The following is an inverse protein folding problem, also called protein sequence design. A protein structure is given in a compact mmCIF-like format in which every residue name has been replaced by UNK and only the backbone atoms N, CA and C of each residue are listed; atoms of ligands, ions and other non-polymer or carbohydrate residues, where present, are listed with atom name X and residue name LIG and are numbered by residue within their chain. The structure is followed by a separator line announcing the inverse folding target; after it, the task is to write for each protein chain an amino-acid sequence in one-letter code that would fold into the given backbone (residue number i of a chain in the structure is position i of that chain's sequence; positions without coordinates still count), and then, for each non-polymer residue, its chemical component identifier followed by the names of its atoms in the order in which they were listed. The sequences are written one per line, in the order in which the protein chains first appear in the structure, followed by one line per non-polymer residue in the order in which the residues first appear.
data_IF_911699590742
#
_entry.id   IF_911699590742
#
_cell.length_a   1.000
_cell.length_b   1.000
_cell.length_c   1.000
_cell.angle_alpha   90.00
_cell.angle_beta   90.00
_cell.angle_gamma   90.00
#
_symmetry.space_group_name_H-M   'P 1'
#
loop_
_entity.id
_entity.type
_entity.pdbx_description
1 polymer ?
#
# COMPACT_ATOMS: atom_id res chain seq x y z
N UNK A 1 -20.63 36.67 52.50
CA UNK A 1 -19.61 37.04 51.91
C UNK A 1 -18.58 36.17 52.30
N UNK A 2 -18.41 35.54 53.99
CA UNK A 2 -17.48 34.89 54.80
C UNK A 2 -17.19 33.74 54.11
N UNK A 3 -18.99 32.91 53.76
CA UNK A 3 -18.89 31.25 53.85
C UNK A 3 -18.87 31.30 52.07
N UNK A 4 -18.60 32.47 51.27
CA UNK A 4 -18.40 31.83 50.03
C UNK A 4 -16.79 32.52 49.73
N UNK A 5 -16.35 33.08 50.44
CA UNK A 5 -14.61 32.70 50.55
C UNK A 5 -14.11 31.42 50.54
N UNK A 6 -14.25 30.70 51.66
CA UNK A 6 -14.58 29.34 52.64
C UNK A 6 -14.39 28.23 51.50
N UNK A 7 -15.77 28.48 50.71
CA UNK A 7 -15.87 27.47 49.61
C UNK A 7 -14.61 27.52 48.21
N UNK A 8 -14.43 29.03 48.05
CA UNK A 8 -13.30 29.21 47.13
C UNK A 8 -11.75 28.56 47.55
N UNK A 9 -11.58 28.87 49.09
CA UNK A 9 -10.43 28.36 49.44
C UNK A 9 -10.21 26.87 49.73
N UNK A 10 -11.22 26.11 49.67
CA UNK A 10 -11.22 24.77 49.86
C UNK A 10 -11.23 24.14 48.59
N UNK A 11 -11.86 24.78 47.35
CA UNK A 11 -11.85 24.97 46.06
C UNK A 11 -10.34 24.96 45.04
N UNK A 12 -9.68 26.09 45.56
CA UNK A 12 -8.39 25.90 45.85
C UNK A 12 -7.41 24.90 46.27
N UNK A 13 -7.60 24.66 47.44
CA UNK A 13 -6.37 23.76 48.32
C UNK A 13 -7.01 22.67 47.59
N UNK A 14 -8.45 22.09 47.45
CA UNK A 14 -8.16 21.10 46.58
C UNK A 14 -7.87 20.68 45.04
N UNK A 15 -7.80 21.95 44.47
CA UNK A 15 -7.13 22.07 43.26
C UNK A 15 -5.64 21.37 43.20
N UNK A 16 -4.87 22.47 44.42
CA UNK A 16 -3.78 22.44 44.84
C UNK A 16 -3.28 21.02 45.56
N UNK A 17 -4.11 20.26 45.98
CA UNK A 17 -3.68 19.38 46.54
C UNK A 17 -3.79 17.69 45.19
N UNK A 18 -4.39 18.12 44.30
CA UNK A 18 -4.13 17.05 43.31
C UNK A 18 -3.50 17.66 42.28
N UNK A 19 -2.72 18.47 42.16
CA UNK A 19 -1.24 19.05 41.16
C UNK A 19 -0.16 18.61 41.85
N UNK A 20 -0.08 18.29 42.92
CA UNK A 20 1.12 18.23 43.67
C UNK A 20 1.40 16.60 43.38
N UNK A 21 0.33 15.71 43.70
CA UNK A 21 0.58 14.10 43.65
C UNK A 21 1.21 14.09 42.24
N UNK A 22 0.64 14.73 40.99
CA UNK A 22 0.95 14.06 39.57
C UNK A 22 2.29 14.68 39.41
N UNK A 23 2.48 16.32 39.73
CA UNK A 23 3.92 16.49 39.75
C UNK A 23 5.43 15.67 39.74
N UNK A 24 4.90 15.19 41.11
CA UNK A 24 5.98 14.30 41.81
C UNK A 24 6.27 12.85 40.93
N UNK A 25 5.17 12.34 40.87
CA UNK A 25 4.73 10.81 40.19
C UNK A 25 5.09 11.33 38.66
N UNK A 26 4.68 11.92 38.09
CA UNK A 26 5.66 12.84 36.60
C UNK A 26 7.27 12.40 36.65
N UNK A 27 7.83 13.29 37.31
CA UNK A 27 9.06 13.45 37.84
C UNK A 27 9.47 11.95 38.11
N UNK A 28 9.29 10.84 39.04
CA UNK A 28 9.93 9.98 39.75
C UNK A 28 9.53 8.97 38.39
N UNK A 29 8.53 8.66 37.56
CA UNK A 29 8.61 8.02 36.29
C UNK A 29 8.87 8.61 34.91
N UNK A 30 9.71 9.69 35.52
CA UNK A 30 10.53 10.37 34.21
C UNK A 30 12.12 9.83 34.07
N UNK A 31 12.57 9.57 35.88
CA UNK A 31 13.51 9.35 36.44
C UNK A 31 13.80 7.62 35.77
N UNK A 32 12.48 6.97 36.11
CA UNK A 32 12.94 5.66 35.68
C UNK A 32 13.09 5.21 34.25
N UNK A 33 12.06 6.10 33.79
CA UNK A 33 12.06 5.60 31.98
C UNK A 33 13.30 6.60 31.37
N UNK A 34 14.09 7.02 31.74
CA UNK A 34 15.52 8.05 31.56
C UNK A 34 16.35 7.12 31.82
N UNK A 35 16.55 6.10 33.21
CA UNK A 35 17.43 5.16 33.25
C UNK A 35 17.02 3.72 32.96
N UNK A 36 16.17 3.65 32.75
CA UNK A 36 15.15 2.14 31.61
C UNK A 36 16.69 1.66 31.52
N UNK A 37 16.84 0.25 31.48
CA UNK A 37 17.69 -0.34 30.67
C UNK A 37 17.16 -1.97 30.43
N UNK A 38 17.28 -2.36 28.65
CA UNK A 38 16.56 -3.15 28.61
C UNK A 38 17.83 -4.35 28.66
N UNK A 39 17.53 -5.49 28.99
CA UNK A 39 18.39 -6.63 29.52
C UNK A 39 19.11 -7.19 27.88
N UNK A 40 18.46 -7.04 26.96
CA UNK A 40 18.62 -7.54 25.60
C UNK A 40 18.91 -6.60 24.28
N UNK A 41 18.67 -5.22 24.87
CA UNK A 41 19.17 -3.63 24.29
C UNK A 41 19.35 -2.64 24.67
N UNK A 42 20.54 -1.95 24.22
CA UNK A 42 21.06 -0.77 24.85
C UNK A 42 20.42 0.48 23.83
N UNK A 43 19.21 1.10 24.78
CA UNK A 43 19.16 2.39 23.87
C UNK A 43 20.35 3.31 24.24
N UNK A 44 20.15 3.82 22.79
CA UNK A 44 20.74 4.87 22.64
C UNK A 44 20.34 6.60 23.21
N UNK A 45 19.12 6.73 23.27
CA UNK A 45 18.76 7.97 24.10
C UNK A 45 17.40 7.58 25.14
N UNK A 46 17.56 8.44 25.79
CA UNK A 46 16.71 8.50 26.74
C UNK A 46 15.28 8.67 26.82
N UNK A 47 14.53 7.85 27.21
CA UNK A 47 12.90 8.66 27.42
C UNK A 47 12.24 9.29 27.84
N UNK A 48 11.43 9.41 27.55
CA UNK A 48 10.65 10.89 28.88
C UNK A 48 8.88 10.36 28.90
N UNK A 49 8.52 10.81 30.20
CA UNK A 49 7.28 10.71 30.12
C UNK A 49 6.56 12.39 29.82
N UNK A 50 5.72 11.77 28.57
CA UNK A 50 5.11 13.33 27.93
C UNK A 50 3.89 13.46 28.63
N UNK A 51 3.09 12.58 29.09
CA UNK A 51 1.69 12.35 29.31
C UNK A 51 1.37 11.91 30.76
N UNK A 52 0.53 12.25 31.74
CA UNK A 52 0.32 11.32 32.68
C UNK A 52 -1.01 12.05 33.38
N UNK A 53 -1.98 11.37 33.13
CA UNK A 53 -3.65 11.29 33.28
C UNK A 53 -3.83 10.47 34.99
N UNK A 54 -4.58 10.64 35.52
CA UNK A 54 -5.29 10.17 36.75
C UNK A 54 -6.90 10.57 36.02
N UNK A 55 -7.47 9.06 35.57
CA UNK A 55 -8.96 8.96 34.97
C UNK A 55 -9.43 8.50 36.34
N UNK A 56 -10.15 9.49 37.04
CA UNK A 56 -10.90 8.99 38.67
C UNK A 56 -12.16 8.59 38.12
N UNK A 57 -12.89 8.17 37.40
CA UNK A 57 -14.22 7.94 36.65
C UNK A 57 -14.32 6.50 36.33
N UNK A 58 -12.55 6.25 35.55
CA UNK A 58 -12.35 4.76 34.92
C UNK A 58 -11.23 4.14 35.67
N UNK A 59 -11.28 4.74 36.73
CA UNK A 59 -10.01 4.60 37.85
C UNK A 59 -9.03 3.79 36.82
N UNK A 60 -8.10 4.66 36.29
CA UNK A 60 -7.34 4.67 35.05
C UNK A 60 -5.86 5.45 35.26
N UNK A 61 -4.63 5.13 35.29
CA UNK A 61 -3.39 5.80 35.08
C UNK A 61 -2.89 5.64 33.77
N UNK A 62 -3.09 6.97 33.02
CA UNK A 62 -2.49 6.69 31.43
C UNK A 62 -1.18 7.55 31.42
N UNK A 63 -0.19 6.80 31.01
CA UNK A 63 1.18 7.24 30.93
C UNK A 63 1.82 7.05 29.61
N UNK A 64 2.11 8.55 28.84
CA UNK A 64 2.28 8.09 27.49
C UNK A 64 3.76 9.04 27.46
N UNK A 65 4.86 7.53 26.84
CA UNK A 65 6.30 8.07 27.31
C UNK A 65 6.58 8.19 25.29
N UNK A 66 7.37 8.72 25.23
CA UNK A 66 8.43 9.18 24.49
C UNK A 66 8.46 8.15 23.41
N UNK A 67 8.43 8.51 21.98
CA UNK A 67 8.40 7.63 20.78
C UNK A 67 9.77 6.66 21.24
N UNK A 68 10.99 6.96 21.50
CA UNK A 68 12.61 6.26 21.99
C UNK A 68 12.50 5.75 22.61
N UNK A 69 10.88 4.91 23.53
CA UNK A 69 10.74 3.47 23.99
C UNK A 69 10.47 3.17 23.19
N UNK A 70 10.07 2.76 21.79
CA UNK A 70 9.98 1.97 20.96
C UNK A 70 11.66 1.44 20.01
N UNK A 71 12.17 1.96 20.43
CA UNK A 71 13.60 1.29 20.11
C UNK A 71 14.06 -0.18 20.53
N UNK A 72 13.23 -1.11 20.98
CA UNK A 72 13.58 -1.87 21.94
C UNK A 72 12.55 -3.22 21.78
N UNK A 73 13.30 -4.75 21.93
CA UNK A 73 11.92 -5.73 21.48
C UNK A 73 11.50 -5.69 22.99
N UNK A 74 9.82 -5.98 22.51
CA UNK A 74 9.36 -5.82 23.61
C UNK A 74 8.43 -7.39 23.59
N UNK A 75 8.56 -8.25 24.87
CA UNK A 75 8.39 -9.20 25.08
C UNK A 75 6.78 -9.24 26.08
N UNK A 76 6.60 -10.47 26.26
CA UNK A 76 5.23 -10.54 27.41
C UNK A 76 5.78 -10.23 28.86
N UNK A 77 7.05 -11.02 28.68
CA UNK A 77 7.67 -10.80 30.39
C UNK A 77 8.36 -9.58 30.39
N UNK A 78 8.50 -8.99 29.55
CA UNK A 78 9.20 -7.72 29.78
C UNK A 78 8.32 -6.72 30.02
N UNK A 79 7.17 -6.70 29.13
CA UNK A 79 6.20 -5.79 29.14
C UNK A 79 5.76 -5.84 30.93
N UNK A 80 4.70 -6.97 31.49
CA UNK A 80 4.69 -7.16 32.43
C UNK A 80 5.53 -6.98 33.63
N UNK A 81 7.45 -6.94 33.31
CA UNK A 81 8.18 -6.31 34.42
C UNK A 81 7.84 -4.58 34.15
N UNK A 82 7.91 -4.48 33.10
CA UNK A 82 7.73 -2.82 32.76
C UNK A 82 6.11 -2.16 33.92
N UNK A 83 5.43 -3.14 34.01
CA UNK A 83 3.79 -2.54 34.65
C UNK A 83 4.20 -2.97 35.55
N UNK A 84 4.53 -3.89 36.43
CA UNK A 84 5.25 -4.07 38.05
C UNK A 84 6.25 -3.10 38.16
N UNK A 85 7.24 -3.08 38.01
CA UNK A 85 7.97 -1.38 37.87
C UNK A 85 7.01 -0.38 38.43
N UNK A 86 6.54 -0.09 37.50
CA UNK A 86 5.67 1.49 37.23
C UNK A 86 4.32 1.16 38.35
N UNK A 87 4.27 0.24 39.28
CA UNK A 87 3.54 0.22 40.16
C UNK A 87 3.56 0.90 41.50
N UNK A 88 5.04 0.84 41.33
CA UNK A 88 5.95 1.28 42.63
C UNK A 88 5.98 2.88 43.03
N UNK A 89 6.41 3.13 41.57
CA UNK A 89 6.24 4.43 41.46
C UNK A 89 5.15 5.51 41.53
N UNK A 90 4.12 4.70 41.41
CA UNK A 90 2.44 5.57 41.61
C UNK A 90 2.05 5.22 43.31
N UNK A 91 1.20 6.33 43.71
CA UNK A 91 1.59 6.39 45.10
C UNK A 91 0.00 5.83 45.46
N UNK A 92 -0.68 4.97 46.69
CA UNK A 92 -1.52 4.79 47.13
C UNK A 92 -2.63 5.87 46.84
N UNK A 93 -3.94 6.02 46.37
CA UNK A 93 -4.67 4.74 46.04
C UNK A 93 -4.54 4.09 44.38
N UNK A 94 -3.73 5.43 43.80
CA UNK A 94 -3.70 4.64 42.25
C UNK A 94 -2.69 3.55 41.76
N UNK A 95 -2.28 3.08 42.51
CA UNK A 95 -1.07 1.76 42.17
C UNK A 95 -2.26 0.56 42.28
N UNK A 96 -3.41 1.01 42.83
CA UNK A 96 -4.78 -0.27 42.43
C UNK A 96 -5.36 -0.13 41.09
N UNK A 97 -5.46 1.70 40.13
CA UNK A 97 -5.84 0.97 39.55
C UNK A 97 -5.30 0.50 38.00
N UNK A 98 -6.24 0.88 37.30
CA UNK A 98 -5.74 0.32 35.71
C UNK A 98 -4.46 0.99 35.29
N UNK A 99 -3.26 1.19 35.14
CA UNK A 99 -2.20 1.56 34.37
C UNK A 99 -2.25 1.20 32.76
N UNK A 100 -1.93 2.18 32.32
CA UNK A 100 -1.78 1.83 30.67
C UNK A 100 -0.55 3.05 30.12
N UNK A 101 0.25 2.02 29.82
CA UNK A 101 1.40 2.78 29.54
C UNK A 101 1.41 3.27 27.59
N UNK A 102 1.27 4.30 27.14
CA UNK A 102 1.40 4.23 25.74
C UNK A 102 3.13 4.97 25.26
N UNK A 103 3.22 4.70 23.58
CA UNK A 103 3.76 5.11 23.38
C UNK A 103 3.35 5.49 21.46
N UNK A 104 3.25 6.54 21.39
CA UNK A 104 2.80 7.25 19.86
C UNK A 104 1.11 6.86 20.13
N UNK A 105 0.17 6.55 21.44
CA UNK A 105 -0.64 6.32 21.41
C UNK A 105 -1.06 4.53 21.21
N UNK A 106 -0.16 3.86 20.90
CA UNK A 106 -0.18 2.37 21.59
C UNK A 106 -0.01 2.40 22.96
N UNK A 107 -0.77 1.30 23.51
CA UNK A 107 -0.09 0.36 24.56
C UNK A 107 1.22 -0.46 24.61
N UNK A 108 2.14 -0.55 25.36
CA UNK A 108 2.84 -0.91 25.57
C UNK A 108 2.86 -2.44 25.01
N UNK A 109 1.75 -3.50 25.39
CA UNK A 109 1.31 -4.47 25.12
C UNK A 109 0.95 -5.14 23.54
N UNK A 110 0.83 -3.91 22.89
CA UNK A 110 0.39 -4.65 21.48
C UNK A 110 1.55 -3.83 20.60
N UNK A 111 2.70 -3.53 21.08
CA UNK A 111 4.07 -3.74 20.61
C UNK A 111 4.84 -4.66 20.72
N UNK A 112 4.82 -6.12 21.29
CA UNK A 112 4.86 -7.41 21.44
C UNK A 112 4.18 -7.80 20.05
N UNK A 113 5.40 -8.55 19.42
CA UNK A 113 4.98 -8.95 18.36
C UNK A 113 4.53 -10.67 18.28
N UNK A 114 2.98 -10.78 17.48
CA UNK A 114 1.94 -11.38 17.51
C UNK A 114 2.46 -12.82 17.21
N UNK A 115 3.61 -13.15 16.55
CA UNK A 115 4.27 -14.08 16.48
C UNK A 115 5.03 -14.91 17.83
N UNK A 116 5.41 -13.60 18.44
CA UNK A 116 5.71 -14.27 20.36
C UNK A 116 5.19 -14.52 21.32
N UNK A 117 3.53 -14.24 20.95
CA UNK A 117 2.76 -14.60 21.74
C UNK A 117 2.09 -15.68 21.96
N UNK A 118 2.22 -16.76 23.35
CA UNK A 118 1.60 -18.04 23.23
C UNK A 118 -0.11 -18.38 22.94
N UNK A 119 -0.34 -17.01 23.11
CA UNK A 119 -1.81 -16.96 22.42
C UNK A 119 -1.95 -15.94 21.68
N UNK A 120 -2.25 -16.63 20.01
CA UNK A 120 -2.86 -15.14 19.11
C UNK A 120 -4.08 -14.45 20.05
N UNK A 121 -3.41 -13.10 19.70
CA UNK A 121 -4.56 -12.01 20.17
C UNK A 121 -5.29 -11.47 18.52
N UNK A 122 -6.27 -13.08 18.34
CA UNK A 122 -7.50 -12.17 17.34
C UNK A 122 -7.95 -11.05 16.92
N UNK A 123 -8.22 -10.13 18.15
CA UNK A 123 -8.42 -8.91 18.14
C UNK A 123 -7.21 -7.85 17.39
N UNK A 124 -5.66 -8.65 17.43
CA UNK A 124 -4.79 -7.52 16.79
C UNK A 124 -4.89 -8.22 15.34
N UNK A 125 -5.32 -9.38 14.73
CA UNK A 125 -5.82 -9.47 13.73
C UNK A 125 -6.43 -8.27 12.75
N UNK A 126 -5.94 -7.84 11.28
CA UNK A 126 -6.71 -7.36 10.35
C UNK A 126 -7.97 -7.95 10.18
N UNK A 127 -9.22 -7.54 10.96
CA UNK A 127 -10.05 -8.25 10.94
C UNK A 127 -10.89 -8.21 9.72
N UNK A 128 -10.64 -9.24 8.88
CA UNK A 128 -11.54 -9.28 7.55
C UNK A 128 -12.23 -8.26 7.35
N UNK A 129 -11.54 -6.79 6.57
CA UNK A 129 -11.95 -5.94 5.16
C UNK A 129 -12.36 -7.18 4.20
N UNK A 130 -13.64 -7.66 4.23
CA UNK A 130 -14.35 -8.08 3.60
C UNK A 130 -14.44 -7.24 2.43
N UNK A 131 -13.31 -7.51 1.47
CA UNK A 131 -14.06 -6.64 0.31
C UNK A 131 -14.77 -7.24 -0.56
N UNK A 132 -15.95 -6.59 -0.57
CA UNK A 132 -17.28 -7.61 -1.49
C UNK A 132 -16.99 -7.25 -2.26
N UNK A 133 -15.91 -6.97 -2.88
CA UNK A 133 -15.68 -6.51 -4.64
C UNK A 133 -14.30 -7.47 -5.08
N UNK A 134 -14.49 -7.94 -6.12
CA UNK A 134 -13.16 -8.65 -6.50
C UNK A 134 -11.51 -7.89 -6.53
N UNK A 135 -10.71 -8.34 -6.49
CA UNK A 135 -9.76 -7.90 -6.46
C UNK A 135 -8.84 -7.19 -7.42
N UNK A 136 -8.27 -6.12 -8.04
CA UNK A 136 -8.12 -5.09 -8.88
C UNK A 136 -7.69 -5.67 -10.13
N UNK A 137 -6.68 -6.92 -9.75
CA UNK A 137 -6.23 -7.74 -10.53
C UNK A 137 -6.17 -9.46 -10.19
N UNK A 138 -6.95 -10.25 -10.96
CA UNK A 138 -6.73 -11.68 -10.64
C UNK A 138 -6.04 -12.61 -11.54
N UNK A 139 -5.05 -13.27 -11.79
CA UNK A 139 -4.24 -14.14 -12.85
C UNK A 139 -5.75 -15.25 -12.39
N UNK A 140 -6.19 -15.52 -13.71
CA UNK A 140 -6.81 -16.69 -13.93
C UNK A 140 -6.56 -17.90 -14.60
N UNK A 141 -5.19 -17.65 -15.05
CA UNK A 141 -4.55 -18.53 -15.45
C UNK A 141 -3.53 -19.61 -14.92
N UNK A 142 -3.49 -19.43 -13.06
CA UNK A 142 -2.95 -19.71 -12.29
C UNK A 142 -3.30 -20.89 -11.83
N UNK A 143 -2.68 -22.34 -11.65
CA UNK A 143 -3.50 -23.80 -11.68
C UNK A 143 -3.69 -23.62 -10.33
N UNK A 144 -3.01 -23.01 -9.25
CA UNK A 144 -3.60 -23.32 -8.16
C UNK A 144 -4.45 -21.45 -7.35
N UNK A 145 -4.75 -21.80 -5.81
CA UNK A 145 -5.47 -20.70 -5.30
C UNK A 145 -4.42 -20.56 -4.28
N UNK A 146 -4.50 -19.82 -3.53
CA UNK A 146 -3.61 -19.35 -2.38
C UNK A 146 -4.56 -18.59 -1.24
N UNK A 147 -5.85 -19.73 -0.76
CA UNK A 147 -6.72 -19.30 0.50
C UNK A 147 -5.85 -18.55 1.84
N UNK A 148 -4.75 -18.89 2.12
CA UNK A 148 -4.28 -18.75 3.07
C UNK A 148 -3.38 -17.96 3.52
N UNK A 149 -3.26 -17.15 2.02
CA UNK A 149 -1.98 -16.50 1.59
C UNK A 149 -1.96 -15.13 1.72
N UNK A 150 -1.84 -14.29 1.01
CA UNK A 150 -2.00 -13.01 0.74
C UNK A 150 -3.12 -12.58 -0.69
N UNK A 151 -3.83 -13.64 -0.73
CA UNK A 151 -4.80 -13.24 -1.52
C UNK A 151 -5.72 -12.30 -1.23
N UNK A 152 -5.86 -11.57 -2.61
CA UNK A 152 -7.09 -10.28 -3.06
C UNK A 152 -6.39 -9.69 -1.37
N UNK A 153 -4.71 -9.13 -1.18
CA UNK A 153 -4.64 -8.23 -0.96
C UNK A 153 -4.25 -7.45 -1.71
N UNK A 154 -4.29 -5.97 -1.69
CA UNK A 154 -3.74 -4.64 -1.75
C UNK A 154 -2.52 -4.41 -1.58
N UNK A 155 -1.16 -4.32 -2.13
CA UNK A 155 -0.02 -3.64 -1.42
C UNK A 155 0.68 -2.74 -2.41
N UNK A 156 1.12 -1.13 -1.77
CA UNK A 156 2.10 -0.40 -2.64
C UNK A 156 3.31 -0.82 -1.86
N UNK A 157 4.42 -1.34 -2.96
CA UNK A 157 5.68 -1.99 -2.60
C UNK A 157 6.61 -0.60 -3.47
N UNK A 158 7.93 -0.44 -2.85
CA UNK A 158 8.70 0.23 -3.79
C UNK A 158 10.14 0.40 -3.21
N UNK A 159 11.02 0.29 -3.90
CA UNK A 159 12.45 0.50 -3.01
C UNK A 159 12.53 1.78 -2.91
N UNK A 160 13.19 2.05 -1.59
CA UNK A 160 13.53 3.70 -0.66
C UNK A 160 13.90 4.58 -1.39
N UNK A 161 14.50 4.37 -1.91
CA UNK A 161 15.77 5.57 -2.72
C UNK A 161 16.02 5.25 -4.10
N UNK A 162 16.34 6.06 -4.76
CA UNK A 162 16.71 5.96 -6.28
C UNK A 162 17.56 6.78 -6.21
N UNK A 163 17.52 7.25 -8.03
CA UNK A 163 18.07 8.54 -8.21
C UNK A 163 17.21 9.95 -8.09
N UNK A 164 17.44 10.97 -8.54
CA UNK A 164 16.74 11.81 -8.28
C UNK A 164 17.47 13.07 -9.11
N UNK A 165 16.97 14.01 -9.92
CA UNK A 165 17.72 15.08 -10.67
C UNK A 165 17.57 16.13 -9.97
N UNK A 166 18.85 16.51 -9.56
CA UNK A 166 19.13 17.86 -9.21
C UNK A 166 19.14 18.97 -9.98
N UNK A 167 17.96 19.86 -9.96
CA UNK A 167 18.17 21.07 -10.92
C UNK A 167 19.20 21.93 -10.46
N UNK A 168 20.08 22.21 -9.72
CA UNK A 168 20.91 23.36 -9.83
C UNK A 168 22.65 22.71 -10.50
N UNK A 169 22.38 21.52 -10.40
CA UNK A 169 23.52 20.56 -11.07
C UNK A 169 23.52 19.83 -12.84
N UNK A 170 21.97 20.59 -13.21
CA UNK A 170 21.48 19.67 -14.08
C UNK A 170 21.59 18.30 -14.46
N UNK A 171 21.99 17.34 -13.19
CA UNK A 171 22.18 15.96 -13.27
C UNK A 171 21.38 15.10 -12.84
N UNK A 172 21.23 13.84 -13.39
CA UNK A 172 20.49 12.72 -12.19
C UNK A 172 21.65 11.85 -11.20
N UNK A 173 21.56 11.91 -9.98
CA UNK A 173 22.09 11.85 -8.81
C UNK A 173 21.44 11.05 -7.60
N UNK A 174 22.64 10.24 -7.46
CA UNK A 174 21.84 9.24 -6.34
C UNK A 174 21.54 10.18 -5.04
N UNK A 175 20.21 9.16 -4.53
CA UNK A 175 20.42 10.48 -3.51
C UNK A 175 21.10 10.00 -1.97
N UNK A 176 21.63 8.58 -1.64
CA UNK A 176 22.54 7.92 -1.19
C UNK A 176 23.90 8.39 -1.33
N UNK A 177 24.96 8.41 -0.56
CA UNK A 177 26.19 8.49 -1.26
C UNK A 177 26.93 6.71 -1.23
N UNK A 178 27.37 6.70 -2.37
CA UNK A 178 28.39 5.43 -2.31
C UNK A 178 29.19 4.87 -0.91
N UNK A 179 29.09 3.28 -0.62
CA UNK A 179 29.28 3.07 0.30
C UNK A 179 30.05 1.57 -0.38
N UNK A 180 31.13 1.22 -0.15
CA UNK A 180 31.47 0.29 -0.03
C UNK A 180 31.85 -0.42 -1.35
N UNK A 181 31.91 0.79 -2.47
CA UNK A 181 32.14 0.50 -3.94
C UNK A 181 30.85 0.23 -4.79
N UNK A 182 29.31 0.43 -3.40
CA UNK A 182 28.34 0.60 -4.43
C UNK A 182 27.48 1.40 -3.58
N UNK A 183 26.48 1.74 -3.83
CA UNK A 183 24.97 2.84 -3.18
C UNK A 183 24.00 2.31 -2.96
N UNK A 184 23.45 2.71 -1.21
CA UNK A 184 22.22 2.18 -0.22
C UNK A 184 21.27 1.81 -1.53
N UNK A 185 20.99 3.37 -2.62
CA UNK A 185 19.45 3.34 -3.43
C UNK A 185 19.73 2.19 -4.32
N UNK A 186 21.10 1.45 -5.00
CA UNK A 186 20.81 0.20 -5.82
C UNK A 186 20.52 -0.88 -5.10
N UNK A 187 20.68 -0.81 -3.91
CA UNK A 187 21.27 -2.38 -2.71
C UNK A 187 19.79 -2.49 -2.83
N UNK A 188 18.84 -1.79 -2.02
CA UNK A 188 16.93 -1.80 -2.37
C UNK A 188 16.22 -2.03 -3.39
N UNK A 189 16.81 -1.93 -4.78
CA UNK A 189 15.94 -1.97 -5.83
C UNK A 189 16.59 -3.54 -5.81
N UNK A 190 17.79 -4.49 -5.63
CA UNK A 190 17.89 -5.08 -6.14
C UNK A 190 17.41 -6.53 -5.41
N UNK A 191 16.71 -5.72 -4.25
CA UNK A 191 15.67 -7.27 -3.51
C UNK A 191 14.70 -6.51 -3.55
N UNK A 192 13.92 -5.55 -3.66
CA UNK A 192 12.86 -5.16 -3.87
C UNK A 192 12.10 -5.72 -4.95
N UNK A 193 12.99 -5.28 -6.17
CA UNK A 193 11.93 -5.86 -7.40
C UNK A 193 11.86 -7.22 -7.88
N UNK A 194 13.31 -8.00 -7.87
CA UNK A 194 13.33 -9.14 -8.35
C UNK A 194 13.08 -10.04 -7.11
N UNK A 195 12.83 -9.79 -6.15
CA UNK A 195 12.69 -10.78 -4.96
C UNK A 195 11.22 -10.72 -4.10
N UNK A 196 11.10 -9.31 -3.97
CA UNK A 196 10.06 -9.40 -2.75
C UNK A 196 8.98 -8.92 -3.45
N UNK A 197 9.07 -7.81 -4.59
CA UNK A 197 7.35 -7.81 -5.07
C UNK A 197 7.09 -9.12 -5.83
N UNK A 198 7.68 -10.13 -6.61
CA UNK A 198 7.42 -11.54 -6.99
C UNK A 198 6.75 -12.86 -6.13
N UNK A 199 7.95 -12.15 -4.58
CA UNK A 199 7.36 -13.32 -3.20
C UNK A 199 5.53 -12.81 -3.30
N UNK A 200 5.35 -11.83 -3.09
CA UNK A 200 4.08 -11.09 -2.31
C UNK A 200 3.47 -11.61 -3.48
N UNK A 201 3.30 -11.53 -4.91
CA UNK A 201 2.78 -11.71 -5.89
C UNK A 201 2.20 -13.41 -6.10
N UNK A 202 2.99 -14.15 -5.96
CA UNK A 202 2.99 -15.39 -5.73
C UNK A 202 2.42 -15.77 -4.39
N UNK A 203 2.62 -15.33 -3.04
CA UNK A 203 1.63 -15.32 -2.26
C UNK A 203 0.25 -14.50 -2.14
N UNK A 204 -0.16 -14.46 -3.29
CA UNK A 204 -1.64 -14.17 -3.90
C UNK A 204 -1.88 -12.54 -4.06
N UNK A 205 -0.50 -11.88 -3.05
CA UNK A 205 -1.90 -9.95 -3.47
C UNK A 205 -1.25 -9.61 -4.73
N UNK A 206 -2.23 -8.42 -4.79
CA UNK A 206 -1.71 -7.82 -5.90
C UNK A 206 -0.81 -6.30 -5.23
N UNK A 207 0.60 -6.31 -6.25
CA UNK A 207 1.56 -5.56 -5.68
C UNK A 207 1.49 -4.31 -6.94
N UNK A 208 1.65 -2.93 -6.33
CA UNK A 208 1.40 -1.75 -7.07
C UNK A 208 2.93 -0.83 -6.70
N UNK A 209 3.56 -0.95 -7.64
CA UNK A 209 4.63 0.13 -7.20
C UNK A 209 4.38 1.13 -8.13
N UNK A 210 4.93 2.43 -7.47
CA UNK A 210 4.78 3.62 -7.98
C UNK A 210 5.87 3.88 -8.82
N UNK A 211 7.04 2.94 -9.21
CA UNK A 211 8.49 2.89 -9.78
C UNK A 211 8.12 2.25 -11.02
N UNK A 212 9.10 2.25 -11.72
CA UNK A 212 9.11 0.78 -12.84
C UNK A 212 9.78 -0.22 -12.08
N UNK A 213 8.77 -1.02 -12.68
CA UNK A 213 9.57 -2.76 -11.91
C UNK A 213 9.94 -3.64 -13.24
N UNK A 214 9.81 -3.35 -14.53
CA UNK A 214 10.89 -3.80 -15.74
C UNK A 214 12.10 -3.62 -15.77
N UNK A 215 13.46 -4.26 -15.57
CA UNK A 215 14.19 -3.72 -15.62
C UNK A 215 15.26 -4.34 -16.87
N UNK A 216 14.19 -3.82 -18.28
CA UNK A 216 14.60 -3.67 -19.67
C UNK A 216 14.05 -2.41 -20.07
N UNK A 217 15.14 -2.01 -21.20
CA UNK A 217 14.54 -0.57 -21.83
C UNK A 217 13.67 -0.61 -22.58
N UNK A 218 12.93 -0.83 -23.07
CA UNK A 218 12.35 -1.32 -24.69
C UNK A 218 11.41 -0.91 -24.04
N UNK A 219 10.00 -0.15 -24.54
CA UNK A 219 8.82 0.18 -23.98
C UNK A 219 7.81 0.24 -25.83
N UNK A 220 6.45 0.06 -26.07
CA UNK A 220 5.70 -0.32 -26.62
C UNK A 220 4.38 0.10 -26.16
N UNK A 221 3.50 1.64 -26.60
CA UNK A 221 2.31 1.70 -26.13
C UNK A 221 1.59 1.23 -27.29
N UNK A 222 0.90 0.61 -27.71
CA UNK A 222 -0.49 0.37 -28.77
C UNK A 222 -1.75 1.16 -27.56
N UNK A 223 -2.13 2.19 -28.43
CA UNK A 223 -3.40 3.19 -27.82
C UNK A 223 -4.68 3.46 -29.18
N UNK A 224 -5.63 3.50 -28.67
CA UNK A 224 -6.75 3.69 -29.49
C UNK A 224 -6.95 4.83 -30.09
N UNK A 225 -6.53 5.67 -30.03
CA UNK A 225 -6.32 6.85 -30.82
C UNK A 225 -5.43 7.10 -31.92
N UNK A 226 -4.36 6.41 -31.72
CA UNK A 226 -3.08 6.57 -32.69
C UNK A 226 -3.04 5.70 -33.56
N UNK A 227 -2.91 5.02 -34.63
CA UNK A 227 -1.66 4.00 -35.33
C UNK A 227 -0.58 4.30 -34.78
N UNK A 228 -0.01 3.80 -33.35
CA UNK A 228 1.49 3.88 -33.50
C UNK A 228 2.42 3.43 -34.51
N UNK A 229 3.42 3.92 -34.45
CA UNK A 229 4.32 3.71 -35.38
C UNK A 229 4.87 2.44 -35.16
N UNK A 230 4.73 1.86 -33.54
CA UNK A 230 5.21 0.24 -33.62
C UNK A 230 3.90 -0.41 -32.47
N UNK A 231 2.93 -0.56 -32.98
CA UNK A 231 1.56 -1.44 -33.16
C UNK A 231 0.31 -1.71 -33.84
N UNK A 232 -0.30 -2.04 -33.60
CA UNK A 232 -1.73 -1.91 -33.73
C UNK A 232 -2.61 -2.34 -33.68
N UNK A 233 -4.08 -1.12 -33.24
CA UNK A 233 -5.05 -1.48 -32.10
C UNK A 233 -6.30 -1.65 -33.18
N UNK A 234 -7.38 -2.59 -32.82
CA UNK A 234 -8.40 -3.50 -33.58
C UNK A 234 -9.71 -3.47 -33.39
N UNK A 235 -10.38 -3.04 -33.17
CA UNK A 235 -12.54 -3.29 -33.09
C UNK A 235 -12.75 -4.41 -33.83
N UNK A 236 -13.23 -5.44 -33.61
CA UNK A 236 -14.34 -7.13 -34.01
C UNK A 236 -15.48 -6.11 -33.25
N UNK A 237 -16.25 -5.48 -33.92
CA UNK A 237 -17.50 -5.33 -33.21
C UNK A 237 -18.74 -6.08 -33.16
N UNK A 238 -19.07 -6.61 -32.33
CA UNK A 238 -20.26 -7.55 -32.23
C UNK A 238 -21.74 -6.50 -31.84
N UNK A 239 -22.62 -6.97 -31.71
CA UNK A 239 -23.89 -6.75 -31.28
C UNK A 239 -23.45 -4.89 -30.85
N UNK A 240 -23.07 -5.12 -29.56
CA UNK A 240 -22.95 -3.83 -28.50
C UNK A 240 -21.07 -3.58 -28.85
N UNK A 241 -21.37 -2.69 -30.41
CA UNK A 241 -20.06 -2.06 -30.84
C UNK A 241 -19.38 -1.17 -29.84
N UNK A 242 -18.26 -0.96 -29.49
CA UNK A 242 -17.04 -0.34 -29.16
C UNK A 242 -17.87 1.14 -29.74
N UNK A 243 -17.58 2.29 -28.50
CA UNK A 243 -18.06 3.31 -28.88
C UNK A 243 -17.20 4.94 -28.05
N UNK A 244 -17.17 5.72 -28.02
CA UNK A 244 -16.08 6.59 -27.51
C UNK A 244 -16.45 6.93 -26.18
N UNK A 245 -15.50 6.82 -25.37
CA UNK A 245 -16.32 7.22 -23.81
C UNK A 245 -15.27 8.75 -23.01
N UNK A 246 -14.99 9.58 -23.94
CA UNK A 246 -14.70 10.68 -23.42
C UNK A 246 -13.27 10.22 -23.33
N UNK A 247 -12.62 11.48 -22.56
CA UNK A 247 -11.11 10.92 -22.53
C UNK A 247 -10.81 10.03 -21.76
N UNK A 248 -8.96 9.38 -21.93
CA UNK A 248 -8.49 8.75 -22.04
C UNK A 248 -6.91 8.87 -22.12
N UNK A 249 -5.96 7.53 -22.39
CA UNK A 249 -4.63 8.01 -22.46
C UNK A 249 -4.62 8.20 -23.54
N UNK A 250 -3.41 9.53 -23.78
CA UNK A 250 -2.61 9.35 -25.74
C UNK A 250 -1.35 9.95 -24.96
N UNK A 251 0.11 9.27 -25.69
CA UNK A 251 1.51 9.82 -25.82
C UNK A 251 2.19 10.76 -26.53
N UNK A 252 1.13 11.29 -26.73
CA UNK A 252 1.67 12.94 -27.59
C UNK A 252 3.24 13.71 -27.59
N UNK A 253 3.77 13.20 -26.44
CA UNK A 253 4.58 14.07 -25.81
C UNK A 253 5.80 13.42 -24.97
N UNK A 254 6.99 13.84 -25.50
CA UNK A 254 8.41 13.20 -24.72
C UNK A 254 8.04 13.19 -23.40
N UNK A 255 7.85 14.42 -23.18
CA UNK A 255 7.58 14.51 -21.41
C UNK A 255 6.14 15.66 -21.38
N UNK A 256 5.52 15.15 -20.00
CA UNK A 256 4.68 16.19 -19.88
C UNK A 256 4.89 16.86 -18.45
N UNK A 257 4.13 18.48 -18.71
CA UNK A 257 4.80 19.87 -17.69
C UNK A 257 3.63 19.30 -16.18
N UNK A 258 3.98 19.53 -15.42
CA UNK A 258 2.73 19.54 -14.32
C UNK A 258 1.69 20.54 -14.68
N UNK A 259 0.38 20.01 -13.92
CA UNK A 259 -0.96 19.31 -14.56
C UNK A 259 -1.29 19.03 -15.68
N UNK A 260 -0.20 18.77 -16.92
CA UNK A 260 -0.53 17.73 -17.89
C UNK A 260 -0.38 15.95 -16.94
N UNK A 261 -1.69 15.70 -17.76
CA UNK A 261 -1.86 14.20 -17.45
C UNK A 261 -1.87 13.45 -18.73
N UNK A 262 -1.17 12.05 -18.94
CA UNK A 262 -1.51 11.46 -20.59
C UNK A 262 -2.63 10.66 -20.52
N UNK A 263 -3.44 10.39 -19.36
CA UNK A 263 -4.06 9.73 -19.12
C UNK A 263 -5.63 10.92 -19.25
N UNK A 264 -5.75 12.14 -19.43
CA UNK A 264 -6.48 13.16 -19.84
C UNK A 264 -5.85 13.43 -20.85
N UNK A 265 -5.52 13.26 -22.37
CA UNK A 265 -5.03 14.08 -23.44
C UNK A 265 -5.60 13.11 -24.41
N UNK A 266 -6.16 12.18 -24.20
CA UNK A 266 -6.25 10.93 -25.71
C UNK A 266 -8.26 10.68 -25.11
N UNK A 267 -8.32 9.79 -25.79
CA UNK A 267 -9.86 9.25 -25.71
C UNK A 267 -9.63 7.49 -25.38
N UNK A 268 -10.52 6.70 -24.37
CA UNK A 268 -11.20 5.89 -24.32
C UNK A 268 -12.20 5.30 -24.69
N UNK A 269 -12.50 4.09 -24.93
CA UNK A 269 -13.44 3.20 -25.88
C UNK A 269 -14.26 2.70 -24.57
N UNK A 270 -15.46 2.53 -24.78
CA UNK A 270 -16.99 1.95 -23.89
C UNK A 270 -17.69 1.03 -24.57
N UNK A 271 -17.48 -0.42 -24.13
CA UNK A 271 -18.77 -1.04 -24.99
C UNK A 271 -19.85 -1.39 -23.31
N UNK A 272 -21.14 -2.00 -23.77
CA UNK A 272 -21.99 -2.21 -23.15
C UNK A 272 -21.83 -3.54 -23.12
N UNK A 273 -21.51 -4.02 -21.45
CA UNK A 273 -21.32 -5.38 -21.10
C UNK A 273 -22.36 -6.25 -21.21
N UNK A 274 -21.96 -7.91 -21.76
CA UNK A 274 -22.96 -8.94 -22.31
C UNK A 274 -22.02 -10.22 -21.74
N UNK A 275 -23.16 -10.97 -20.96
CA UNK A 275 -23.10 -12.26 -20.28
C UNK A 275 -22.58 -13.26 -21.44
N UNK A 276 -23.75 -12.99 -22.67
CA UNK A 276 -24.02 -14.21 -24.15
C UNK A 276 -22.11 -14.32 -24.09
N UNK A 277 -21.50 -15.37 -24.60
CA UNK A 277 -20.41 -15.95 -25.43
C UNK A 277 -19.87 -15.88 -26.51
N UNK A 278 -21.48 -14.89 -27.13
CA UNK A 278 -22.20 -15.11 -28.60
C UNK A 278 -21.47 -14.20 -29.25
N UNK A 279 -20.79 -14.16 -30.17
CA UNK A 279 -20.42 -12.29 -31.25
C UNK A 279 -20.27 -11.57 -29.80
N UNK A 280 -19.17 -11.27 -29.30
CA UNK A 280 -18.44 -10.45 -28.54
C UNK A 280 -18.21 -9.35 -29.16
N UNK A 281 -17.88 -8.10 -28.95
CA UNK A 281 -17.06 -7.15 -29.47
C UNK A 281 -15.65 -7.10 -28.76
N UNK A 282 -15.09 -7.32 -29.06
CA UNK A 282 -13.20 -7.09 -28.90
C UNK A 282 -12.46 -6.16 -29.45
N UNK A 283 -11.93 -5.78 -28.28
CA UNK A 283 -10.46 -4.96 -28.83
C UNK A 283 -9.06 -5.52 -28.95
N UNK A 284 -8.11 -5.68 -29.70
CA UNK A 284 -7.05 -6.21 -29.69
C UNK A 284 -6.03 -5.26 -29.94
N UNK A 285 -4.93 -5.18 -29.40
CA UNK A 285 -4.01 -4.10 -29.15
C UNK A 285 -2.35 -5.39 -29.33
N UNK A 286 -1.54 -4.93 -30.69
CA UNK A 286 -0.51 -6.13 -31.52
C UNK A 286 0.41 -5.22 -31.10
N UNK A 287 1.23 -5.06 -30.32
CA UNK A 287 2.50 -4.24 -30.55
C UNK A 287 3.96 -4.95 -31.30
N UNK A 288 4.16 -4.22 -31.64
CA UNK A 288 5.87 -4.35 -32.54
C UNK A 288 6.81 -4.54 -31.48
N UNK A 289 7.02 -5.97 -31.06
CA UNK A 289 7.83 -5.89 -30.01
C UNK A 289 9.64 -5.74 -30.41
N UNK A 290 10.10 -5.41 -29.89
CA UNK A 290 11.95 -4.40 -30.78
C UNK A 290 12.78 -5.18 -30.57
N UNK A 291 12.59 -6.31 -29.89
CA UNK A 291 13.59 -7.33 -29.38
C UNK A 291 12.81 -8.93 -28.18
N UNK A 292 13.23 -10.40 -28.30
CA UNK A 292 13.07 -11.24 -28.13
C UNK A 292 13.41 -10.93 -26.28
N UNK A 293 12.03 -11.14 -25.43
CA UNK A 293 12.66 -10.98 -24.18
C UNK A 293 11.38 -11.03 -23.32
N UNK A 294 11.29 -10.73 -22.01
CA UNK A 294 10.47 -10.59 -21.13
C UNK A 294 9.90 -9.01 -21.13
N UNK A 295 8.52 -9.24 -21.33
CA UNK A 295 8.27 -7.72 -20.95
C UNK A 295 7.01 -7.62 -19.83
N UNK A 296 6.70 -6.41 -19.17
CA UNK A 296 5.85 -6.15 -18.14
C UNK A 296 4.97 -6.01 -18.85
N UNK A 297 3.76 -6.06 -18.69
CA UNK A 297 2.14 -5.89 -19.23
C UNK A 297 1.71 -5.04 -18.39
N UNK A 298 0.78 -3.78 -18.97
CA UNK A 298 0.39 -3.20 -18.57
C UNK A 298 -0.89 -2.17 -19.32
N UNK A 299 -2.06 -2.66 -19.23
CA UNK A 299 -3.15 -2.11 -19.37
C UNK A 299 -3.51 -0.61 -18.87
N UNK A 300 -4.34 0.31 -19.95
CA UNK A 300 -4.68 1.37 -19.11
C UNK A 300 -6.54 0.98 -19.63
N UNK A 301 -7.40 1.92 -18.60
CA UNK A 301 -9.10 2.11 -18.91
C UNK A 301 -9.63 2.97 -18.45
N UNK A 302 -10.28 3.92 -18.49
CA UNK A 302 -11.33 4.21 -17.67
C UNK A 302 -12.18 3.58 -16.63
N UNK A 303 -12.51 4.39 -15.67
CA UNK A 303 -13.33 4.16 -14.85
C UNK A 303 -14.51 4.71 -14.33
N UNK A 304 -15.35 4.02 -14.79
CA UNK A 304 -17.12 4.31 -14.77
C UNK A 304 -17.85 4.13 -13.54
N UNK A 305 -18.71 4.48 -12.87
CA UNK A 305 -19.71 4.30 -11.94
C UNK A 305 -20.33 3.25 -12.21
N UNK A 306 -20.06 2.37 -13.29
CA UNK A 306 -21.03 1.26 -14.14
C UNK A 306 -20.11 0.54 -14.71
N UNK A 307 -18.64 0.71 -14.64
CA UNK A 307 -17.96 -0.40 -14.79
C UNK A 307 -18.05 -1.68 -14.05
N UNK A 308 -17.79 -2.12 -15.10
CA UNK A 308 -17.78 -4.10 -14.29
C UNK A 308 -16.49 -4.63 -13.45
N UNK A 309 -16.69 -5.92 -12.66
CA UNK A 309 -16.10 -5.82 -12.11
C UNK A 309 -15.03 -7.42 -12.18
N UNK A 310 -14.87 -7.73 -13.38
CA UNK A 310 -14.46 -8.74 -14.23
C UNK A 310 -14.62 -9.09 -15.19
N UNK A 311 -13.94 -7.91 -16.05
CA UNK A 311 -13.35 -7.41 -17.22
C UNK A 311 -12.10 -8.35 -17.46
N UNK A 312 -12.05 -9.22 -18.36
CA UNK A 312 -10.73 -10.29 -18.57
C UNK A 312 -9.93 -10.18 -19.97
N UNK A 313 -9.00 -9.48 -19.47
CA UNK A 313 -8.15 -9.00 -20.36
C UNK A 313 -7.15 -11.02 -20.69
N UNK A 314 -6.81 -11.03 -22.33
CA UNK A 314 -6.61 -12.48 -22.62
C UNK A 314 -4.89 -11.67 -23.13
N UNK A 315 -3.77 -12.03 -22.79
CA UNK A 315 -2.63 -12.07 -23.22
C UNK A 315 -1.75 -13.11 -23.75
N UNK A 316 -1.64 -13.30 -25.16
CA UNK A 316 -0.99 -14.37 -25.90
C UNK A 316 0.67 -13.90 -25.95
N UNK A 317 1.37 -14.73 -25.58
CA UNK A 317 2.59 -14.50 -25.68
C UNK A 317 3.42 -16.06 -26.33
N UNK A 318 4.29 -15.83 -26.90
CA UNK A 318 4.96 -17.36 -27.31
C UNK A 318 4.08 -18.91 -27.18
N UNK A 319 3.09 -18.54 -28.16
CA UNK A 319 1.90 -19.77 -28.20
C UNK A 319 1.11 -20.00 -26.78
N UNK A 320 1.51 -19.40 -25.72
CA UNK A 320 0.41 -19.35 -24.87
C UNK A 320 -0.82 -18.28 -24.84
N UNK A 321 -1.64 -18.46 -23.98
CA UNK A 321 -2.74 -17.47 -23.67
C UNK A 321 -3.12 -17.29 -22.31
N UNK A 322 -2.89 -16.46 -21.44
CA UNK A 322 -2.89 -16.14 -20.00
C UNK A 322 -3.95 -15.26 -20.12
N UNK A 323 -4.58 -15.19 -19.27
CA UNK A 323 -5.92 -14.41 -18.52
C UNK A 323 -5.82 -13.89 -17.18
N UNK A 324 -6.39 -12.36 -17.53
CA UNK A 324 -6.18 -11.49 -15.80
C UNK A 324 -7.33 -11.29 -16.29
N UNK A 325 -8.22 -11.34 -14.58
CA UNK A 325 -9.37 -10.37 -14.79
C UNK A 325 -9.36 -9.17 -13.74
N UNK A 326 -9.55 -7.79 -14.40
CA UNK A 326 -9.45 -6.77 -14.03
C UNK A 326 -10.90 -6.22 -13.41
N UNK A 327 -10.80 -5.59 -12.09
CA UNK A 327 -11.64 -4.77 -11.81
C UNK A 327 -11.99 -3.41 -12.22
N UNK A 328 -12.33 -3.08 -12.98
CA UNK A 328 -12.36 -1.91 -13.85
C UNK A 328 -13.24 -0.54 -12.54
N UNK A 329 -13.85 -1.16 -11.97
CA UNK A 329 -14.48 -0.36 -10.72
C UNK A 329 -13.47 0.88 -10.36
N UNK A 330 -12.01 0.13 -10.21
CA UNK A 330 -11.40 0.92 -9.26
C UNK A 330 -9.98 0.87 -10.57
N UNK A 331 -9.28 2.00 -10.19
CA UNK A 331 -7.72 2.24 -11.17
C UNK A 331 -8.04 3.05 -12.15
N UNK A 332 -8.65 3.30 -12.91
CA UNK A 332 -8.68 4.20 -14.39
C UNK A 332 -7.73 5.13 -14.17
N UNK A 333 -7.03 5.63 -15.32
CA UNK A 333 -6.46 6.70 -15.91
C UNK A 333 -4.84 6.53 -15.07
N UNK A 334 -4.19 5.29 -15.05
CA UNK A 334 -2.66 5.45 -14.47
C UNK A 334 -2.76 3.24 -15.40
N UNK A 335 -1.55 3.10 -15.59
CA UNK A 335 -0.98 1.95 -15.66
C UNK A 335 -1.17 0.78 -14.48
N UNK A 336 -1.85 -0.19 -15.08
CA UNK A 336 -2.28 -1.51 -14.16
C UNK A 336 -1.40 -2.84 -14.70
N UNK A 337 -0.68 -3.30 -13.59
CA UNK A 337 -0.08 -4.17 -14.04
C UNK A 337 -0.72 -5.49 -14.04
N UNK A 338 -0.23 -6.61 -15.39
CA UNK A 338 -0.92 -7.75 -15.56
C UNK A 338 0.18 -8.85 -15.11
N UNK A 339 1.41 -8.62 -15.23
CA UNK A 339 2.39 -9.87 -15.36
C UNK A 339 3.63 -9.80 -16.17
N UNK A 340 4.43 -10.57 -16.12
CA UNK A 340 5.34 -10.43 -17.17
C UNK A 340 5.69 -11.10 -17.69
N UNK A 341 5.31 -11.31 -18.92
CA UNK A 341 5.21 -12.51 -20.48
C UNK A 341 6.74 -12.46 -20.91
N UNK A 342 7.31 -13.52 -21.43
CA UNK A 342 7.98 -13.91 -22.82
C UNK A 342 7.30 -13.79 -24.08
N UNK A 343 7.90 -12.51 -24.92
CA UNK A 343 7.33 -12.36 -26.38
C UNK A 343 8.91 -12.48 -27.08
N UNK A 344 8.15 -12.88 -28.36
CA UNK A 344 9.47 -12.31 -29.99
C UNK A 344 9.06 -11.49 -30.21
N UNK A 345 10.37 -10.99 -31.23
CA UNK A 345 10.51 -10.11 -31.35
C UNK A 345 9.56 -10.05 -32.78
N UNK A 346 9.04 -8.54 -33.18
CA UNK A 346 7.69 -8.08 -34.06
C UNK A 346 6.28 -8.20 -33.83
N UNK A 347 5.53 -8.08 -35.25
CA UNK A 347 4.15 -7.92 -34.44
C UNK A 347 3.37 -8.61 -35.11
N UNK A 348 2.83 -9.82 -34.07
CA UNK A 348 1.71 -11.06 -34.53
C UNK A 348 0.85 -10.91 -33.27
N UNK A 349 -0.13 -11.83 -33.92
CA UNK A 349 -1.43 -11.95 -32.99
C UNK A 349 -0.91 -12.95 -31.43
N UNK A 350 0.29 -13.71 -32.01
CA UNK A 350 0.93 -13.95 -30.35
C UNK A 350 1.49 -13.54 -29.99
N UNK A 351 1.60 -12.31 -29.99
CA UNK A 351 2.13 -11.13 -29.14
C UNK A 351 1.31 -10.02 -28.79
N UNK A 352 0.44 -10.31 -28.73
CA UNK A 352 -1.25 -9.65 -28.44
C UNK A 352 -2.04 -9.55 -27.48
N UNK A 353 -2.94 -8.36 -26.63
CA UNK A 353 -3.03 -8.33 -25.46
C UNK A 353 -4.71 -8.08 -26.44
N UNK A 354 -5.95 -8.81 -25.80
CA UNK A 354 -7.21 -8.31 -26.17
C UNK A 354 -8.05 -8.42 -24.90
N UNK A 355 -9.30 -7.55 -24.87
CA UNK A 355 -10.25 -7.86 -24.15
C UNK A 355 -11.62 -7.89 -25.13
N UNK A 356 -12.44 -8.35 -24.65
CA UNK A 356 -13.95 -8.38 -24.74
C UNK A 356 -14.78 -7.95 -24.08
N UNK A 357 -16.01 -7.30 -24.47
CA UNK A 357 -17.57 -6.91 -23.50
C UNK A 357 -17.84 -8.05 -22.98
N UNK A 358 -17.35 -9.26 -22.31
CA UNK A 358 -18.34 -10.24 -21.89
C UNK A 358 -18.20 -9.98 -20.24
N UNK A 359 -19.01 -9.42 -19.54
CA UNK A 359 -19.41 -9.75 -17.75
C UNK A 359 -20.46 -10.55 -17.33
N UNK A 360 -20.03 -11.09 -16.36
CA UNK A 360 -21.01 -11.51 -15.20
C UNK A 360 -21.97 -10.46 -15.05
N UNK A 361 -21.87 -9.14 -15.19
CA UNK A 361 -22.58 -7.98 -14.38
C UNK A 361 -22.53 -7.36 -15.44
N UNK A 362 -24.23 -6.63 -15.30
CA UNK A 362 -25.05 -5.53 -15.89
C UNK A 362 -23.44 -4.79 -15.77
N UNK A 363 -23.64 -3.50 -16.91
CA UNK A 363 -22.80 -2.49 -16.73
C UNK A 363 -21.70 -1.81 -18.18
N UNK A 364 -20.50 -1.23 -17.90
CA UNK A 364 -19.76 -1.21 -19.19
C UNK A 364 -18.12 -1.77 -19.07
N UNK A 365 -17.18 -2.28 -20.20
CA UNK A 365 -16.33 -2.43 -19.83
C UNK A 365 -15.87 -1.20 -20.84
N UNK A 366 -14.67 -1.11 -20.67
CA UNK A 366 -14.39 0.02 -20.70
C UNK A 366 -12.21 -0.43 -21.82
N UNK A 367 -12.04 -0.31 -22.20
CA UNK A 367 -10.43 -0.38 -23.06
C UNK A 367 -9.83 1.73 -23.36
N UNK A 368 -8.37 1.20 -23.14
CA UNK A 368 -7.68 2.41 -24.04
C UNK A 368 -6.41 1.80 -24.35
N UNK A 369 -5.55 2.17 -23.81
CA UNK A 369 -3.96 1.46 -24.37
C UNK A 369 -3.46 -0.06 -23.37
N UNK A 370 -2.42 -0.28 -24.19
CA UNK A 370 -1.56 -1.39 -23.44
C UNK A 370 0.07 -0.94 -23.66
N UNK A 371 0.24 -0.76 -22.44
CA UNK A 371 1.95 -0.61 -22.61
C UNK A 371 2.55 -2.37 -22.14
#
# INVERSE_FOLDING_TARGET
MQRLLTYILVAIMATFAYAQPTRTVKKRLGTYFANYENPAYTCRDKAKVEKLLFRSQSKEVEIAVSEIFLGQPFTNELVATIYQDIREYIPHPYNKWKIVITVNGYPIEHLVPANTMERADSSRYWGGVNHPENAWTTPLSRPYSIPNGLQDRHMAVWASHGRYYDFRTDQWRWQRPGLFGTCEDILTQTIVVPFLMPMLENAGAVVFSPRERDTQTNEVIVDNDRPTIRGTYREDNGPRAWVDCGTGFAHWREFYRDKQNPFEEGTARVADAQSESSRLSTVTWIPDIPEDGEYAVYVSYKTLPTSVPDAVYNIRHKGVQTQVRVNQRMGGGTWVYLGTYEFDKGQSLDGSVSLTNHSSHRGHVTADAVR
#
